data_IF_424913051482
#
_entry.id   IF_424913051482
#
_cell.length_a   1.000
_cell.length_b   1.000
_cell.length_c   1.000
_cell.angle_alpha   90.00
_cell.angle_beta   90.00
_cell.angle_gamma   90.00
#
_symmetry.space_group_name_H-M   'P 1'
#
loop_
_entity.id
_entity.type
_entity.pdbx_description
1 polymer ?
#
# COMPACT_ATOMS: atom_id res chain seq x y z
N UNK A 1 -24.18 -2.82 -2.92
CA UNK A 1 -23.14 -1.95 -2.72
C UNK A 1 -22.71 -2.37 -1.56
N UNK A 2 -21.77 -3.32 -1.32
CA UNK A 2 -21.13 -4.66 -0.20
C UNK A 2 -19.65 -3.60 0.08
N UNK A 3 -19.29 -2.94 -0.07
CA UNK A 3 -17.69 -2.24 0.12
C UNK A 3 -18.09 -0.99 0.72
N UNK A 4 -17.56 -1.39 2.66
CA UNK A 4 -17.25 -0.08 2.90
C UNK A 4 -15.76 -0.09 3.03
N UNK A 5 -15.39 1.56 2.87
CA UNK A 5 -13.89 1.91 2.97
C UNK A 5 -14.49 2.78 4.43
N UNK A 6 -13.15 2.45 5.30
CA UNK A 6 -13.02 3.32 6.33
C UNK A 6 -11.57 3.85 6.09
N UNK A 7 -11.63 5.20 7.05
CA UNK A 7 -10.01 5.58 7.60
C UNK A 7 -9.81 4.92 8.71
N UNK A 8 -8.63 4.26 8.90
CA UNK A 8 -8.43 3.61 9.89
C UNK A 8 -6.77 3.51 10.03
N UNK A 9 -5.89 4.46 10.56
CA UNK A 9 -4.66 4.90 10.55
C UNK A 9 -4.46 6.20 10.57
N UNK A 10 -3.47 6.71 10.03
CA UNK A 10 -2.98 8.21 9.80
C UNK A 10 -3.24 8.91 11.04
N UNK A 11 -3.31 8.70 12.33
CA UNK A 11 -3.88 10.27 13.52
C UNK A 11 -2.85 11.03 13.40
N UNK A 12 -2.53 11.48 12.11
CA UNK A 12 -1.88 13.17 11.78
C UNK A 12 -2.90 13.98 12.49
N UNK A 13 -2.46 15.06 13.00
CA UNK A 13 -3.30 16.16 13.92
C UNK A 13 -4.26 16.76 12.96
N UNK A 14 -4.62 16.31 11.77
CA UNK A 14 -5.30 16.81 11.73
C UNK A 14 -6.87 16.21 11.68
N UNK A 15 -6.95 14.86 11.87
CA UNK A 15 -7.99 13.58 12.44
C UNK A 15 -7.89 13.55 13.95
N UNK A 16 -9.27 13.27 14.41
CA UNK A 16 -8.84 12.62 15.86
C UNK A 16 -8.43 11.36 16.24
N UNK A 17 -7.55 11.33 16.68
CA UNK A 17 -6.39 9.54 16.95
C UNK A 17 -7.64 8.65 17.46
N UNK A 18 -9.09 9.14 18.31
CA UNK A 18 -9.68 7.69 18.88
C UNK A 18 -10.57 7.74 17.80
N UNK A 19 -10.75 8.46 16.83
CA UNK A 19 -11.80 7.72 15.26
C UNK A 19 -10.83 6.69 14.98
N UNK A 20 -9.48 7.25 14.71
CA UNK A 20 -8.45 6.79 13.52
C UNK A 20 -8.35 5.06 14.05
N UNK A 21 -7.92 4.85 15.96
CA UNK A 21 -7.73 3.51 16.09
C UNK A 21 -9.13 2.55 15.53
N UNK A 22 -7.47 1.57 14.92
CA UNK A 22 -8.88 -0.04 14.72
C UNK A 22 -9.45 -0.66 15.11
N UNK A 23 -9.41 -0.46 16.53
CA UNK A 23 -10.15 -1.09 17.76
C UNK A 23 -11.38 -1.96 17.14
N UNK A 24 -12.08 -0.97 17.08
CA UNK A 24 -13.48 -1.84 16.40
C UNK A 24 -13.45 -2.44 15.12
N UNK A 25 -12.27 -2.93 14.57
CA UNK A 25 -12.21 -3.12 13.01
C UNK A 25 -12.36 -5.01 13.46
N UNK A 26 -12.25 -5.55 14.97
CA UNK A 26 -12.82 -6.88 15.37
C UNK A 26 -14.36 -7.06 15.18
N UNK A 27 -15.41 -6.16 15.48
CA UNK A 27 -16.45 -6.33 14.99
C UNK A 27 -16.92 -6.57 13.64
N UNK A 28 -16.53 -6.16 12.61
CA UNK A 28 -17.11 -6.24 11.31
C UNK A 28 -17.03 -7.87 10.72
N UNK A 29 -16.58 -9.11 11.64
CA UNK A 29 -17.26 -10.26 11.54
C UNK A 29 -18.14 -10.63 12.09
N UNK A 30 -19.28 -9.60 12.38
CA UNK A 30 -21.03 -9.65 12.47
C UNK A 30 -20.99 -9.31 11.17
N UNK A 31 -20.79 -8.86 10.67
CA UNK A 31 -21.30 -8.28 9.32
C UNK A 31 -20.84 -9.04 7.77
N UNK A 32 -20.75 -10.42 8.31
CA UNK A 32 -19.90 -11.34 7.11
C UNK A 32 -20.56 -11.19 5.51
N UNK A 33 -21.45 -10.53 5.04
CA UNK A 33 -21.83 -10.10 3.85
C UNK A 33 -21.52 -8.59 3.13
N UNK A 34 -20.58 -8.10 4.10
CA UNK A 34 -19.70 -6.49 3.79
C UNK A 34 -18.07 -6.89 3.61
N UNK A 35 -17.70 -6.10 2.94
CA UNK A 35 -16.36 -6.09 3.08
C UNK A 35 -15.75 -4.58 3.59
N UNK A 36 -15.08 -4.93 4.38
CA UNK A 36 -13.91 -3.60 5.09
C UNK A 36 -12.49 -2.87 4.24
N UNK A 37 -12.56 -2.33 3.99
CA UNK A 37 -11.35 -1.57 3.48
C UNK A 37 -10.54 -0.58 4.39
N UNK A 38 -10.11 -0.96 4.95
CA UNK A 38 -9.29 -0.15 6.02
C UNK A 38 -8.06 0.56 5.36
N UNK A 39 -8.65 1.83 5.08
CA UNK A 39 -7.47 2.57 4.30
C UNK A 39 -6.53 3.22 5.54
N UNK A 40 -5.47 2.79 5.33
CA UNK A 40 -4.15 3.20 5.74
C UNK A 40 -3.58 2.08 6.31
N UNK A 41 -4.11 0.61 6.94
CA UNK A 41 -4.00 -0.54 7.36
C UNK A 41 -4.01 -0.24 8.78
N UNK A 42 -4.27 0.54 9.92
CA UNK A 42 -4.06 0.67 10.99
C UNK A 42 -2.96 1.46 11.15
N UNK A 43 -2.31 1.85 10.51
CA UNK A 43 -0.59 2.67 10.77
C UNK A 43 -0.55 3.61 11.51
N UNK A 44 -0.84 3.93 13.05
CA UNK A 44 -0.40 5.26 13.31
C UNK A 44 0.01 6.39 12.78
N UNK A 45 0.98 5.92 13.06
CA UNK A 45 2.40 7.00 12.45
C UNK A 45 3.90 6.42 11.82
N UNK A 46 4.50 7.36 11.60
CA UNK A 46 6.07 7.12 10.97
C UNK A 46 6.69 6.95 12.22
N UNK A 47 6.34 7.99 13.27
CA UNK A 47 6.99 8.35 14.47
C UNK A 47 6.59 7.27 15.50
N UNK A 48 6.35 6.75 15.68
CA UNK A 48 5.20 5.81 16.00
C UNK A 48 5.92 4.37 15.91
N UNK A 49 6.30 4.25 14.58
CA UNK A 49 6.86 2.84 14.41
C UNK A 49 8.16 2.82 13.65
N UNK A 50 9.11 4.27 14.06
CA UNK A 50 10.55 3.93 13.74
C UNK A 50 10.94 3.21 14.83
N UNK A 51 10.76 3.43 16.47
CA UNK A 51 11.43 2.39 17.88
C UNK A 51 11.46 0.81 17.53
N UNK A 52 10.49 0.51 16.54
CA UNK A 52 10.80 -0.94 16.08
C UNK A 52 11.81 -1.27 15.35
N UNK A 53 12.23 -0.04 13.77
CA UNK A 53 12.77 -0.68 13.45
C UNK A 53 14.51 -0.41 13.88
N UNK A 54 14.84 0.50 14.86
CA UNK A 54 15.70 1.23 15.26
C UNK A 54 17.08 0.12 15.25
N UNK A 55 16.57 -1.06 15.90
CA UNK A 55 18.08 -1.87 16.15
C UNK A 55 17.47 -3.38 15.33
N UNK A 56 17.06 -3.25 13.98
CA UNK A 56 16.05 -4.45 13.60
C UNK A 56 15.52 -5.49 14.52
N UNK A 57 14.68 -4.72 14.95
CA UNK A 57 13.40 -5.40 15.68
C UNK A 57 13.82 -6.73 16.48
N UNK A 58 14.93 -6.33 17.60
CA UNK A 58 15.47 -7.32 18.68
C UNK A 58 14.79 -6.72 19.94
N UNK A 59 14.70 -5.59 20.49
CA UNK A 59 14.20 -4.77 21.40
C UNK A 59 12.94 -5.34 21.28
N UNK A 60 12.19 -4.47 20.18
CA UNK A 60 10.87 -4.84 19.91
C UNK A 60 10.70 -4.93 18.23
N UNK A 61 9.52 -5.96 17.90
CA UNK A 61 8.69 -5.47 16.65
C UNK A 61 7.33 -4.99 16.21
N UNK A 62 7.17 -4.72 17.58
CA UNK A 62 5.61 -3.64 17.68
C UNK A 62 5.48 -2.73 17.10
N UNK A 63 4.90 -2.59 15.63
CA UNK A 63 4.44 -1.37 15.43
C UNK A 63 2.53 -1.09 15.55
N UNK A 64 2.76 -0.08 16.35
CA UNK A 64 1.77 0.18 17.08
C UNK A 64 0.43 0.33 16.05
N UNK A 65 -0.77 -0.23 16.37
CA UNK A 65 -2.25 -0.37 15.69
C UNK A 65 -2.21 -1.74 14.75
N UNK A 66 -1.05 -1.50 13.82
CA UNK A 66 -0.47 -2.34 12.38
C UNK A 66 -0.50 -4.20 13.42
N UNK A 67 -0.15 -4.05 14.48
CA UNK A 67 0.66 -5.11 15.22
C UNK A 67 -0.97 -5.83 15.83
N UNK A 68 -1.76 -4.99 16.75
CA UNK A 68 -2.63 -4.85 17.14
C UNK A 68 -4.13 -5.74 16.29
N UNK A 69 -3.83 -4.92 14.94
CA UNK A 69 -5.09 -5.31 13.77
C UNK A 69 -4.55 -7.13 13.09
N UNK A 70 -3.38 -7.05 13.08
CA UNK A 70 -2.82 -8.26 13.02
C UNK A 70 -3.16 -9.19 13.46
N UNK A 71 -2.96 -8.80 15.10
CA UNK A 71 -3.32 -10.00 16.09
C UNK A 71 -4.70 -10.45 16.23
N UNK A 72 -5.53 -9.67 16.20
CA UNK A 72 -6.64 -9.10 15.97
C UNK A 72 -7.18 -10.41 14.79
N UNK A 73 -6.93 -10.40 13.89
CA UNK A 73 -7.03 -11.20 12.60
C UNK A 73 -6.32 -12.52 13.03
N UNK A 74 -5.59 -12.69 13.94
CA UNK A 74 -4.92 -14.06 13.77
C UNK A 74 -5.82 -14.93 15.33
N UNK A 75 -5.94 -13.94 16.07
CA UNK A 75 -7.52 -14.30 17.08
C UNK A 75 -8.80 -14.74 16.58
N UNK A 76 -9.06 -14.45 15.34
CA UNK A 76 -10.82 -14.36 14.37
C UNK A 76 -10.33 -14.52 13.32
N UNK A 77 -10.31 -16.14 12.91
CA UNK A 77 -10.26 -16.82 11.72
C UNK A 77 -10.94 -16.08 10.73
N UNK A 78 -12.34 -15.97 10.83
CA UNK A 78 -13.33 -15.62 10.55
C UNK A 78 -13.72 -14.49 9.91
N UNK A 79 -12.79 -13.68 10.31
CA UNK A 79 -12.58 -11.95 10.07
C UNK A 79 -12.05 -11.99 8.11
N UNK A 80 -12.53 -12.58 7.51
CA UNK A 80 -11.95 -12.49 5.89
C UNK A 80 -12.56 -11.20 5.39
N UNK A 81 -13.39 -10.61 5.64
CA UNK A 81 -13.67 -9.69 5.05
C UNK A 81 -13.07 -8.53 5.11
N UNK A 82 -11.98 -8.69 5.88
CA UNK A 82 -11.14 -7.49 5.93
C UNK A 82 -10.11 -7.32 4.89
N UNK A 83 -9.69 -6.20 4.20
CA UNK A 83 -8.96 -5.68 3.50
C UNK A 83 -7.63 -4.47 3.81
N UNK A 84 -6.70 -4.60 3.65
CA UNK A 84 -5.50 -4.02 4.59
C UNK A 84 -4.34 -2.64 3.09
N UNK A 85 -5.44 -1.30 3.10
CA UNK A 85 -4.97 -0.73 2.19
C UNK A 85 -3.69 0.44 2.41
N UNK A 86 -2.86 0.40 1.20
CA UNK A 86 -1.36 0.09 1.77
C UNK A 86 -1.30 1.86 1.41
N UNK A 87 -1.84 2.42 0.61
CA UNK A 87 -2.01 4.49 0.32
C UNK A 87 -0.12 4.73 1.25
N UNK A 88 -0.66 6.35 2.30
CA UNK A 88 0.49 6.62 2.61
C UNK A 88 1.51 5.66 3.72
N UNK A 89 0.56 4.20 3.90
CA UNK A 89 1.29 3.52 4.91
C UNK A 89 2.82 3.08 4.06
N UNK A 90 3.02 2.64 3.14
CA UNK A 90 3.77 2.34 2.16
C UNK A 90 4.29 3.50 1.50
N UNK A 91 3.73 4.59 1.33
CA UNK A 91 4.61 5.70 0.61
C UNK A 91 5.53 6.49 1.80
N UNK A 92 5.08 6.89 2.83
CA UNK A 92 5.87 6.78 4.07
C UNK A 92 7.01 6.23 4.67
N UNK A 93 6.84 4.56 4.50
CA UNK A 93 8.09 3.80 4.16
C UNK A 93 9.54 3.45 3.75
N UNK A 94 8.20 3.42 2.25
CA UNK A 94 9.10 2.26 0.78
C UNK A 94 10.60 3.04 0.60
N UNK A 95 10.67 4.25 0.72
CA UNK A 95 11.98 4.91 0.73
C UNK A 95 12.44 5.24 1.72
N UNK A 96 12.37 5.82 2.41
CA UNK A 96 12.61 6.42 4.05
C UNK A 96 12.99 5.14 4.85
N UNK A 97 12.24 4.36 5.12
CA UNK A 97 12.79 2.80 6.26
C UNK A 97 12.34 1.93 5.48
N UNK A 98 12.67 1.02 4.49
CA UNK A 98 12.30 0.17 3.66
C UNK A 98 12.38 -1.12 4.36
N UNK A 99 13.36 -1.39 5.37
CA UNK A 99 13.08 -2.64 6.26
C UNK A 99 12.20 -2.55 7.36
N UNK A 100 11.46 -1.58 7.61
CA UNK A 100 10.31 -1.12 8.67
C UNK A 100 9.04 -1.59 7.56
N UNK A 101 8.91 -1.27 6.31
CA UNK A 101 7.96 -1.28 5.40
C UNK A 101 7.95 -2.81 5.32
N UNK A 102 9.23 -3.08 4.49
CA UNK A 102 9.20 -5.03 4.50
C UNK A 102 8.16 -5.82 5.53
N UNK A 103 8.36 -5.10 7.10
CA UNK A 103 8.31 -5.84 8.31
C UNK A 103 6.47 -5.76 8.19
N UNK A 104 6.43 -4.53 8.37
CA UNK A 104 4.67 -3.76 8.05
C UNK A 104 3.96 -4.76 6.82
N UNK A 105 4.54 -4.98 5.95
CA UNK A 105 4.05 -5.67 4.91
C UNK A 105 3.61 -7.20 5.26
N UNK A 106 5.32 -8.01 5.86
CA UNK A 106 5.17 -8.77 5.96
C UNK A 106 4.16 -9.01 7.35
N UNK A 107 3.63 -8.59 7.89
CA UNK A 107 3.03 -9.18 9.24
C UNK A 107 1.53 -8.81 8.82
N UNK A 108 1.20 -7.93 7.69
CA UNK A 108 -0.06 -7.81 7.26
C UNK A 108 -0.68 -9.31 6.49
N UNK A 109 0.89 -9.63 5.20
CA UNK A 109 0.37 -10.84 4.71
C UNK A 109 0.36 -11.89 5.19
N UNK A 110 1.14 -11.79 6.45
CA UNK A 110 0.80 -13.18 7.46
C UNK A 110 -0.47 -13.37 8.03
N UNK A 111 -0.71 -12.24 8.71
CA UNK A 111 -2.58 -12.21 9.53
C UNK A 111 -3.55 -12.34 8.65
N UNK A 112 -3.64 -11.57 7.06
CA UNK A 112 -4.56 -11.29 6.30
C UNK A 112 -4.75 -12.09 4.85
N UNK A 113 -3.23 -12.71 4.81
CA UNK A 113 -3.19 -13.06 3.38
C UNK A 113 -2.48 -12.34 2.24
N UNK A 114 -1.62 -12.13 1.39
CA UNK A 114 -1.36 -11.32 0.36
C UNK A 114 -3.07 -11.05 -0.74
N UNK A 115 -4.03 -11.84 -0.52
CA UNK A 115 -5.07 -11.37 -1.51
C UNK A 115 -5.91 -10.59 -0.78
N UNK A 116 -5.85 -10.38 0.86
CA UNK A 116 -6.72 -9.40 1.56
C UNK A 116 -5.76 -8.09 1.21
N UNK A 117 -4.25 -7.65 0.64
CA UNK A 117 -4.14 -6.36 0.96
C UNK A 117 -4.21 -5.47 -0.42
N UNK A 118 -4.46 -4.05 -0.57
CA UNK A 118 -4.61 -3.48 -1.91
C UNK A 118 -3.72 -2.54 -1.21
N UNK A 119 -3.54 -2.03 -2.81
CA UNK A 119 -2.80 -1.14 -3.13
C UNK A 119 -3.44 0.17 -3.08
N UNK A 120 -2.76 1.16 -3.27
CA UNK A 120 -3.43 2.64 -2.64
C UNK A 120 -2.18 3.74 -2.80
N UNK A 121 -2.19 4.87 -2.90
CA UNK A 121 -1.01 5.61 -3.85
C UNK A 121 -1.58 7.08 -2.12
N UNK A 122 -2.60 7.34 -2.21
CA UNK A 122 -2.60 8.81 -1.82
C UNK A 122 -1.88 9.97 -2.03
N UNK A 123 -2.07 9.81 -3.75
CA UNK A 123 -1.49 10.88 -4.37
C UNK A 123 -2.13 12.23 -4.14
N UNK A 124 -3.34 12.10 -3.53
CA UNK A 124 -3.52 13.59 -3.50
C UNK A 124 -2.34 14.75 -2.15
N UNK A 125 -1.88 13.51 -1.75
CA UNK A 125 -0.48 13.87 -0.52
C UNK A 125 0.72 13.93 -1.35
N UNK A 126 0.83 12.84 -1.99
CA UNK A 126 1.85 12.39 -2.48
C UNK A 126 2.62 12.68 -4.21
N UNK A 127 1.84 13.21 -5.02
CA UNK A 127 1.82 13.58 -6.10
C UNK A 127 1.64 12.58 -7.11
N UNK A 128 2.40 12.11 -8.07
CA UNK A 128 2.34 11.28 -9.53
C UNK A 128 3.04 9.98 -8.56
N UNK A 129 2.34 9.10 -8.41
CA UNK A 129 2.57 7.94 -7.81
C UNK A 129 3.80 7.08 -8.19
N UNK A 130 4.28 7.16 -9.80
CA UNK A 130 5.53 6.53 -10.39
C UNK A 130 6.34 5.96 -9.19
N UNK A 131 6.83 7.01 -8.47
CA UNK A 131 7.28 6.62 -7.82
C UNK A 131 7.46 5.52 -6.53
N UNK A 132 6.08 5.04 -6.03
CA UNK A 132 5.48 4.13 -5.43
C UNK A 132 5.34 2.68 -6.30
N UNK A 133 5.26 3.03 -7.26
CA UNK A 133 4.53 1.91 -8.33
C UNK A 133 6.03 1.12 -8.22
N UNK A 134 7.26 1.96 -8.71
CA UNK A 134 8.59 1.78 -9.10
C UNK A 134 9.08 0.80 -7.93
N UNK A 135 9.14 2.00 -6.36
CA UNK A 135 9.15 0.84 -5.32
C UNK A 135 8.41 -0.51 -4.84
N UNK A 136 7.52 -0.62 -5.31
CA UNK A 136 6.83 -2.03 -5.10
C UNK A 136 6.99 -2.90 -5.78
N UNK A 137 7.49 -2.83 -7.51
CA UNK A 137 8.09 -3.29 -8.39
C UNK A 137 9.38 -3.78 -7.90
N UNK A 138 10.56 -3.14 -7.32
CA UNK A 138 11.89 -3.38 -7.12
C UNK A 138 11.50 -4.16 -5.70
N UNK A 139 10.50 -3.60 -4.35
CA UNK A 139 10.58 -4.35 -3.47
C UNK A 139 10.65 -5.57 -3.12
N UNK A 140 11.62 -6.17 -2.46
CA UNK A 140 11.73 -7.50 -1.75
C UNK A 140 11.99 -7.78 -0.48
N UNK A 141 11.43 -8.92 -0.11
CA UNK A 141 11.42 -9.31 0.86
C UNK A 141 13.08 -9.77 1.76
N UNK A 142 13.37 -8.93 2.76
CA UNK A 142 14.84 -9.05 3.02
C UNK A 142 15.19 -10.78 3.83
N UNK A 143 15.85 -10.87 3.85
CA UNK A 143 16.07 -12.51 3.96
C UNK A 143 16.69 -12.28 5.41
N UNK A 144 17.03 -11.65 6.68
CA UNK A 144 16.86 -11.09 7.75
C UNK A 144 15.79 -10.94 8.11
N UNK A 145 14.99 -10.87 7.70
CA UNK A 145 12.94 -10.52 7.89
C UNK A 145 12.55 -12.36 7.87
N UNK A 146 12.74 -12.81 6.51
CA UNK A 146 12.50 -14.36 6.01
C UNK A 146 12.75 -15.16 7.47
N UNK A 147 14.08 -15.20 7.92
CA UNK A 147 14.97 -15.60 8.94
C UNK A 147 14.09 -15.60 10.20
N UNK A 148 13.92 -13.96 10.50
CA UNK A 148 13.92 -13.56 11.65
C UNK A 148 12.44 -13.43 12.20
N UNK A 149 11.35 -13.75 11.35
CA UNK A 149 9.70 -13.64 11.52
C UNK A 149 9.43 -15.22 10.62
N UNK A 150 10.02 -15.33 9.59
CA UNK A 150 8.88 -16.59 9.11
C UNK A 150 8.31 -15.76 7.82
N UNK A 151 8.59 -14.98 7.64
CA UNK A 151 7.82 -14.18 5.92
C UNK A 151 8.47 -14.63 5.36
N UNK A 152 7.13 -15.06 4.46
CA UNK A 152 7.37 -15.46 2.78
C UNK A 152 7.85 -14.53 2.20
N UNK A 153 8.91 -14.64 0.87
CA UNK A 153 9.09 -13.79 -0.47
C UNK A 153 8.31 -13.28 -1.01
N UNK A 154 8.26 -12.30 -1.57
CA UNK A 154 7.57 -11.28 -2.40
C UNK A 154 7.21 -11.83 -3.26
N UNK A 155 6.57 -12.67 -3.79
CA UNK A 155 6.52 -13.55 -5.48
C UNK A 155 5.98 -12.40 -6.29
N UNK A 156 6.15 -12.40 -7.74
CA UNK A 156 5.72 -11.20 -8.37
C UNK A 156 4.13 -12.09 -8.70
N UNK A 157 3.53 -12.84 -8.46
CA UNK A 157 2.25 -13.25 -8.48
C UNK A 157 1.61 -12.25 -6.97
N UNK A 158 1.73 -12.50 -5.82
CA UNK A 158 1.74 -11.74 -4.69
C UNK A 158 1.86 -10.30 -5.28
N UNK A 159 3.20 -9.61 -5.66
CA UNK A 159 2.78 -8.24 -6.17
C UNK A 159 1.81 -7.78 -7.44
N UNK A 160 1.70 -8.77 -8.13
CA UNK A 160 0.24 -8.39 -8.98
C UNK A 160 -0.75 -8.06 -8.49
N UNK A 161 -1.43 -9.47 -7.30
CA UNK A 161 -2.44 -9.43 -6.26
C UNK A 161 -2.71 -7.94 -5.88
N UNK A 162 -1.76 -7.61 -4.63
CA UNK A 162 -1.50 -6.32 -4.08
C UNK A 162 -1.64 -5.23 -4.94
N UNK A 163 -0.98 -4.95 -5.99
CA UNK A 163 -1.36 -3.87 -7.25
C UNK A 163 -1.80 -3.54 -7.67
N UNK A 164 -3.37 -4.70 -7.72
CA UNK A 164 -4.65 -4.28 -8.78
C UNK A 164 -5.35 -5.79 -8.56
N UNK A 165 -4.88 -6.77 -8.97
CA UNK A 165 -6.06 -7.70 -8.84
C UNK A 165 -7.20 -8.08 -7.89
N UNK A 166 -6.40 -7.78 -6.48
CA UNK A 166 -6.96 -8.22 -5.69
C UNK A 166 -8.25 -6.36 -5.29
N UNK A 167 -8.08 -5.37 -5.74
CA UNK A 167 -8.95 -4.47 -6.12
C UNK A 167 -9.71 -4.50 -6.75
N UNK A 168 -9.79 -5.65 -8.24
CA UNK A 168 -10.72 -5.58 -9.25
C UNK A 168 -11.60 -6.66 -8.78
N UNK A 169 -11.06 -7.72 -8.21
CA UNK A 169 -12.12 -8.72 -7.51
C UNK A 169 -13.48 -8.11 -6.54
N UNK A 170 -12.52 -7.22 -5.76
CA UNK A 170 -13.24 -6.75 -4.72
C UNK A 170 -14.43 -6.18 -5.33
N UNK A 171 -14.25 -4.65 -6.27
CA UNK A 171 -15.28 -4.10 -7.37
C UNK A 171 -15.82 -4.87 -8.10
N UNK A 172 -15.46 -5.96 -8.93
CA UNK A 172 -16.07 -7.14 -9.56
C UNK A 172 -15.65 -6.45 -10.94
N UNK A 173 -14.35 -5.82 -10.96
CA UNK A 173 -14.10 -5.89 -12.15
C UNK A 173 -13.02 -6.62 -12.87
N UNK A 174 -13.73 -6.77 -14.27
CA UNK A 174 -12.34 -7.43 -15.20
C UNK A 174 -11.41 -6.64 -15.96
N UNK A 175 -9.94 -6.86 -15.04
CA UNK A 175 -8.95 -6.17 -15.61
C UNK A 175 -8.47 -6.05 -17.14
N UNK A 176 -9.28 -7.45 -17.84
CA UNK A 176 -8.98 -7.51 -19.36
C UNK A 176 -10.03 -6.82 -19.59
N UNK A 177 -11.07 -6.13 -19.14
CA UNK A 177 -12.62 -5.82 -20.12
C UNK A 177 -11.87 -4.24 -20.98
N UNK A 178 -11.97 -4.72 -21.95
CA UNK A 178 -11.95 -3.33 -22.58
C UNK A 178 -12.84 -2.07 -22.42
N UNK A 179 -12.35 -0.97 -21.98
CA UNK A 179 -12.34 0.45 -21.30
C UNK A 179 -13.10 1.46 -22.64
N UNK A 180 -13.74 2.67 -22.70
CA UNK A 180 -13.61 3.51 -23.34
C UNK A 180 -12.36 4.49 -22.87
N UNK A 181 -11.60 4.93 -23.63
CA UNK A 181 -10.75 6.11 -23.25
C UNK A 181 -11.73 6.90 -22.21
N UNK A 182 -11.14 7.74 -21.58
CA UNK A 182 -11.52 8.62 -21.22
C UNK A 182 -11.75 10.25 -22.47
N UNK A 183 -12.92 10.49 -22.29
CA UNK A 183 -12.64 11.85 -23.68
C UNK A 183 -11.23 12.56 -23.82
N UNK A 184 -10.94 12.96 -24.77
CA UNK A 184 -9.71 14.21 -24.37
C UNK A 184 -9.88 15.19 -23.88
N UNK A 185 -9.20 15.56 -22.78
CA UNK A 185 -9.56 17.02 -21.99
C UNK A 185 -8.66 18.19 -22.77
N UNK A 186 -8.96 19.22 -22.21
CA UNK A 186 -7.84 20.38 -22.16
C UNK A 186 -5.94 19.98 -22.12
N UNK A 187 -6.04 18.86 -21.14
CA UNK A 187 -4.40 18.45 -20.91
C UNK A 187 -3.99 17.25 -21.98
N UNK A 188 -4.92 17.13 -22.89
CA UNK A 188 -4.69 16.38 -23.60
C UNK A 188 -4.48 17.19 -24.79
N UNK A 189 -5.14 18.31 -25.01
CA UNK A 189 -4.96 19.07 -26.15
C UNK A 189 -3.57 19.33 -26.03
N UNK A 190 -3.12 20.29 -24.67
CA UNK A 190 -1.85 20.73 -24.53
C UNK A 190 -0.76 19.51 -24.66
N UNK A 191 -1.07 18.50 -24.44
CA UNK A 191 0.22 17.28 -25.14
C UNK A 191 0.17 17.32 -25.96
N UNK A 192 -0.67 17.28 -26.89
CA UNK A 192 -0.78 17.53 -28.30
C UNK A 192 0.27 18.30 -29.26
N UNK A 193 -0.54 19.47 -28.49
CA UNK A 193 0.44 21.04 -29.00
C UNK A 193 1.68 20.88 -28.33
N UNK A 194 2.10 20.14 -27.24
CA UNK A 194 3.72 20.42 -26.87
C UNK A 194 4.15 19.27 -27.59
N UNK A 195 3.75 17.74 -28.43
CA UNK A 195 4.37 16.91 -29.23
C UNK A 195 4.76 17.78 -30.46
N UNK A 196 3.75 18.57 -31.04
CA UNK A 196 3.52 19.34 -32.38
C UNK A 196 4.59 20.04 -32.33
N UNK A 197 4.99 21.12 -31.17
CA UNK A 197 5.92 21.94 -30.82
C UNK A 197 7.62 21.03 -30.72
N UNK A 198 7.31 20.06 -30.98
CA UNK A 198 8.82 19.54 -30.99
C UNK A 198 9.10 18.58 -29.82
N UNK A 199 7.43 18.85 -28.97
CA UNK A 199 8.00 18.18 -27.35
C UNK A 199 9.76 17.68 -26.72
N UNK A 200 10.06 17.16 -25.64
CA UNK A 200 11.27 17.54 -24.87
C UNK A 200 11.96 16.31 -26.36
N UNK A 201 12.89 17.32 -26.81
CA UNK A 201 14.70 17.24 -27.40
C UNK A 201 14.64 16.05 -25.69
N UNK A 202 14.93 14.81 -25.43
CA UNK A 202 15.80 14.52 -24.41
C UNK A 202 16.97 15.43 -24.04
N UNK A 203 17.03 16.19 -23.13
CA UNK A 203 17.90 16.98 -22.58
C UNK A 203 18.54 16.05 -21.58
N UNK A 204 19.56 15.41 -22.50
CA UNK A 204 20.81 14.45 -21.68
C UNK A 204 20.93 14.93 -20.59
N UNK A 205 21.09 16.57 -20.63
CA UNK A 205 21.44 17.07 -19.15
C UNK A 205 20.55 16.77 -17.33
N UNK A 206 19.52 15.97 -17.74
CA UNK A 206 18.52 15.52 -16.41
C UNK A 206 18.40 14.43 -16.65
N UNK A 207 18.64 13.00 -17.26
CA UNK A 207 18.75 11.98 -17.30
C UNK A 207 20.30 10.85 -17.78
N UNK A 208 21.14 11.88 -17.34
CA UNK A 208 22.85 11.38 -17.54
C UNK A 208 22.89 10.86 -19.16
N UNK A 209 24.01 10.81 -19.14
CA UNK A 209 24.84 10.48 -20.83
C UNK A 209 25.35 8.63 -20.65
N UNK A 210 24.27 8.70 -21.97
CA UNK A 210 24.64 7.28 -22.02
C UNK A 210 25.83 6.82 -23.28
N UNK A 211 26.94 6.75 -22.27
CA UNK A 211 28.05 6.09 -23.30
C UNK A 211 28.11 5.22 -24.59
N UNK A 212 27.89 5.61 -25.99
CA UNK A 212 27.64 4.28 -26.82
C UNK A 212 28.67 3.53 -26.54
N UNK A 213 28.36 2.11 -26.75
CA UNK A 213 29.39 0.91 -26.88
C UNK A 213 29.42 0.66 -28.14
#
# INVERSE_FOLDING_TARGET
MKNICVHKGLASGLFNEEHCHPRDVVKVSNFPDLNFLIYHSGFKSLEAALPAAQDGFRKTSYVPWVSDLCEYRKKNPHMKNVYMELGSTFGLMAITHPLLCCHVLGMMIDAFGADNILWGTDSVWWGSPQWQIEALRRLEMPGSLIKQFGYKPLTTEMKRRIFGLNAAGVYGLDPNARRNPVPGDYVDELKKLYQQAGGPMRSNTHYGWVAAI
#
